data_IF_254978925326
#
_entry.id   IF_254978925326
#
_cell.length_a   1.000
_cell.length_b   1.000
_cell.length_c   1.000
_cell.angle_alpha   90.00
_cell.angle_beta   90.00
_cell.angle_gamma   90.00
#
_symmetry.space_group_name_H-M   'P 1'
#
loop_
_entity.id
_entity.type
_entity.pdbx_description
1 polymer ?
#
# COMPACT_ATOMS: atom_id res chain seq x y z
N UNK A 1 6.62 7.73 26.83
CA UNK A 1 7.21 6.49 25.88
C UNK A 1 8.11 6.87 24.70
N UNK A 2 9.43 6.66 24.66
CA UNK A 2 9.78 6.94 23.38
C UNK A 2 9.52 5.95 22.55
N UNK A 3 8.94 6.43 20.82
CA UNK A 3 8.48 5.47 19.83
C UNK A 3 9.16 6.24 19.19
N UNK A 4 9.70 4.84 18.65
CA UNK A 4 10.70 5.72 16.97
C UNK A 4 10.37 6.19 16.14
N UNK A 5 9.08 5.26 15.88
CA UNK A 5 8.51 5.82 14.58
C UNK A 5 7.31 7.16 15.22
N UNK A 6 7.29 7.51 16.40
CA UNK A 6 6.74 9.01 16.29
C UNK A 6 7.61 10.22 16.24
N UNK A 7 9.45 9.42 16.33
CA UNK A 7 9.96 10.70 16.67
C UNK A 7 10.30 10.79 14.96
N UNK A 8 10.08 9.61 14.20
CA UNK A 8 10.64 9.66 12.70
C UNK A 8 9.71 10.27 11.72
N UNK A 9 9.89 11.32 10.81
CA UNK A 9 8.90 11.86 10.04
C UNK A 9 8.56 10.87 8.84
N UNK A 10 7.09 10.76 8.81
CA UNK A 10 6.62 10.36 7.66
C UNK A 10 6.36 10.76 6.76
N UNK A 11 7.39 10.69 5.54
CA UNK A 11 6.40 11.82 4.57
C UNK A 11 5.07 11.66 4.28
N UNK A 12 4.33 12.78 3.93
CA UNK A 12 3.43 12.55 3.16
C UNK A 12 2.89 11.75 2.16
N UNK A 13 1.45 10.63 2.29
CA UNK A 13 1.08 9.97 1.13
C UNK A 13 1.33 8.55 2.02
N UNK A 14 2.50 8.46 2.72
CA UNK A 14 2.80 7.10 3.41
C UNK A 14 2.44 6.85 5.03
N UNK A 15 2.58 5.95 5.29
CA UNK A 15 1.68 5.78 7.03
C UNK A 15 2.63 4.53 7.47
N UNK A 16 2.74 4.20 8.57
CA UNK A 16 3.28 3.65 9.51
C UNK A 16 2.75 1.98 9.15
N UNK A 17 3.24 1.00 10.18
CA UNK A 17 2.21 -0.36 9.94
C UNK A 17 1.46 -0.17 11.07
N UNK A 18 1.55 1.03 12.30
CA UNK A 18 0.10 0.69 13.01
C UNK A 18 -1.06 1.31 12.06
N UNK A 19 -0.72 2.40 11.57
CA UNK A 19 -2.14 3.17 10.87
C UNK A 19 -2.57 2.14 9.71
N UNK A 20 -1.71 1.71 9.22
CA UNK A 20 -2.02 0.59 7.84
C UNK A 20 -2.71 -0.43 8.46
N UNK A 21 -2.45 -0.88 9.39
CA UNK A 21 -3.34 -2.23 10.46
C UNK A 21 -4.58 -1.69 10.52
N UNK A 22 -4.53 -0.66 11.12
CA UNK A 22 -6.12 0.14 11.58
C UNK A 22 -6.94 0.49 10.06
N UNK A 23 -6.39 0.88 9.49
CA UNK A 23 -7.49 1.01 8.15
C UNK A 23 -7.77 0.06 7.53
N UNK A 24 -7.01 -1.15 7.42
CA UNK A 24 -7.47 -2.77 7.20
C UNK A 24 -8.30 -2.89 8.02
N UNK A 25 -8.60 -2.77 9.69
CA UNK A 25 -9.51 -3.55 10.20
C UNK A 25 -10.57 -2.16 10.26
N UNK A 26 -10.75 -1.11 9.35
CA UNK A 26 -11.77 -0.32 8.85
C UNK A 26 -12.39 -0.41 7.94
N UNK A 27 -11.82 -1.89 6.90
CA UNK A 27 -12.34 -2.34 6.04
C UNK A 27 -11.32 -1.74 4.04
N UNK A 28 -10.38 -1.42 4.45
CA UNK A 28 -9.56 -0.71 3.58
C UNK A 28 -8.57 -2.21 2.72
N UNK A 29 -8.57 -1.98 1.45
CA UNK A 29 -7.58 -2.81 0.82
C UNK A 29 -6.43 -2.66 0.45
N UNK A 30 -6.12 -3.83 0.72
CA UNK A 30 -4.82 -3.72 0.68
C UNK A 30 -4.02 -4.47 -0.72
N UNK A 31 -3.53 -4.07 -1.13
CA UNK A 31 -2.56 -4.40 -2.46
C UNK A 31 -1.27 -4.58 -2.21
N UNK A 32 -0.88 -5.76 -2.58
CA UNK A 32 0.53 -6.08 -2.33
C UNK A 32 1.02 -6.29 -4.20
N UNK A 33 2.15 -4.54 -4.01
CA UNK A 33 2.75 -4.83 -5.92
C UNK A 33 3.77 -5.22 -5.99
N UNK A 34 4.31 -6.33 -5.33
CA UNK A 34 4.90 -7.21 -5.88
C UNK A 34 5.05 -8.06 -6.58
N UNK A 35 5.99 -8.52 -7.12
CA UNK A 35 5.69 -10.27 -7.97
C UNK A 35 5.20 -11.27 -7.62
N UNK A 36 3.76 -12.09 -8.32
CA UNK A 36 3.32 -13.07 -8.16
C UNK A 36 4.22 -14.49 -6.86
N UNK A 37 5.44 -14.37 -7.36
CA UNK A 37 6.20 -15.10 -6.93
C UNK A 37 6.28 -14.64 -5.27
N UNK A 38 6.39 -13.12 -5.07
CA UNK A 38 7.04 -12.43 -4.13
C UNK A 38 5.75 -12.94 -3.02
N UNK A 39 4.67 -12.57 -3.39
CA UNK A 39 3.23 -12.62 -3.29
C UNK A 39 3.40 -14.06 -2.35
N UNK A 40 3.26 -14.78 -3.14
CA UNK A 40 3.32 -16.54 -2.65
C UNK A 40 4.20 -16.69 -1.59
N UNK A 41 5.04 -16.22 -1.46
CA UNK A 41 5.90 -16.27 -0.33
C UNK A 41 5.79 -15.80 0.71
N UNK A 42 5.06 -15.19 0.83
CA UNK A 42 4.39 -14.42 2.32
C UNK A 42 3.95 -13.11 1.85
N UNK A 43 2.61 -12.82 2.65
CA UNK A 43 2.13 -11.23 1.72
C UNK A 43 1.36 -11.21 3.61
N UNK A 44 1.07 -9.69 3.60
CA UNK A 44 0.18 -9.41 4.92
C UNK A 44 -1.52 -10.26 4.64
N UNK A 45 -1.71 -10.75 5.69
CA UNK A 45 -3.22 -11.57 5.22
C UNK A 45 -4.16 -10.27 4.56
N UNK A 46 -5.21 -11.18 4.11
CA UNK A 46 -6.09 -9.87 3.04
C UNK A 46 -5.64 -9.29 2.30
N UNK A 47 -4.62 -8.73 1.79
CA UNK A 47 -3.67 -8.16 0.45
C UNK A 47 -4.35 -9.20 -0.34
N UNK A 48 -4.86 -8.28 -1.49
CA UNK A 48 -4.27 -9.11 -3.01
C UNK A 48 -3.18 -8.35 -3.86
N UNK A 49 -3.04 -9.30 -4.76
CA UNK A 49 -1.76 -8.79 -5.08
C UNK A 49 -2.12 -8.58 -6.90
N UNK A 50 -1.29 -7.54 -6.75
CA UNK A 50 -1.67 -6.62 -8.13
C UNK A 50 0.07 -5.65 -8.72
N UNK A 51 0.54 -6.74 -9.58
CA UNK A 51 1.89 -6.55 -9.34
C UNK A 51 2.02 -4.98 -10.25
N UNK A 52 3.71 -4.39 -9.43
CA UNK A 52 3.40 -3.00 -10.09
C UNK A 52 3.28 -2.51 -11.78
N UNK A 53 4.06 -3.60 -12.56
CA UNK A 53 3.57 -3.89 -14.01
C UNK A 53 2.16 -3.89 -14.86
N UNK A 54 1.25 -4.45 -13.61
CA UNK A 54 -0.27 -4.70 -13.95
C UNK A 54 -1.00 -3.58 -13.67
N UNK A 55 -0.40 -2.90 -12.73
CA UNK A 55 -1.42 -2.00 -11.84
C UNK A 55 -2.50 -1.02 -12.71
N UNK A 56 -2.09 -0.54 -14.07
CA UNK A 56 -2.47 0.14 -15.19
C UNK A 56 -4.03 -0.35 -15.51
N UNK A 57 -3.49 -1.78 -15.96
CA UNK A 57 -4.59 -2.58 -16.36
C UNK A 57 -5.46 -3.05 -15.38
N UNK A 58 -5.40 -3.42 -14.15
CA UNK A 58 -6.34 -3.98 -13.52
C UNK A 58 -6.43 -3.32 -12.23
N UNK A 59 -6.28 -2.20 -11.86
CA UNK A 59 -6.83 -1.39 -10.98
C UNK A 59 -8.11 -0.85 -10.97
N UNK A 60 -8.76 -0.34 -11.94
CA UNK A 60 -10.17 0.00 -12.79
C UNK A 60 -11.28 -1.20 -12.02
N UNK A 61 -10.97 -2.04 -11.99
CA UNK A 61 -11.69 -3.39 -12.54
C UNK A 61 -11.69 -3.74 -11.25
N UNK A 62 -10.50 -3.96 -10.26
CA UNK A 62 -10.41 -4.01 -8.91
C UNK A 62 -11.11 -3.48 -7.95
N UNK A 63 -10.66 -1.95 -8.20
CA UNK A 63 -11.33 -0.96 -7.24
C UNK A 63 -11.70 0.27 -7.87
N UNK A 64 -13.07 -0.10 -8.64
CA UNK A 64 -13.71 1.46 -9.18
C UNK A 64 -13.96 2.15 -8.70
N UNK A 65 -14.26 2.51 -7.40
CA UNK A 65 -14.48 3.55 -6.69
C UNK A 65 -12.60 4.25 -6.70
N UNK A 66 -13.26 5.42 -7.00
CA UNK A 66 -12.27 6.48 -6.70
C UNK A 66 -11.37 7.13 -5.40
N UNK A 67 -12.53 6.85 -4.51
CA UNK A 67 -12.89 7.75 -3.34
C UNK A 67 -12.52 6.44 -2.32
N UNK A 68 -12.65 5.39 -2.45
CA UNK A 68 -11.73 4.34 -1.24
C UNK A 68 -10.85 4.56 -0.99
N UNK A 69 -10.36 3.42 0.27
CA UNK A 69 -9.28 3.93 0.53
C UNK A 69 -8.15 2.57 0.01
N UNK A 70 -7.34 2.72 -0.04
CA UNK A 70 -6.45 2.15 -0.83
C UNK A 70 -4.90 1.84 0.13
N UNK A 71 -4.73 0.93 0.28
CA UNK A 71 -3.34 0.69 1.15
C UNK A 71 -2.19 -0.20 0.13
N UNK A 72 -1.45 0.42 -0.05
CA UNK A 72 -0.11 -0.21 -0.85
C UNK A 72 0.92 -0.66 -0.25
N UNK A 73 1.58 -1.62 -0.65
CA UNK A 73 2.89 -1.83 -0.06
C UNK A 73 3.63 -2.83 -1.39
N UNK A 74 5.39 -2.94 -0.85
CA UNK A 74 6.15 -3.66 -1.40
C UNK A 74 7.24 -4.34 -0.22
N UNK A 75 8.06 -4.57 -0.73
CA UNK A 75 9.14 -5.20 0.34
C UNK A 75 9.60 -4.09 0.90
N UNK A 76 10.19 -2.84 0.25
CA UNK A 76 10.84 -1.97 1.07
C UNK A 76 10.04 0.17 0.88
N UNK A 77 8.71 0.29 0.07
CA UNK A 77 8.53 1.17 -0.09
C UNK A 77 8.38 1.68 -1.27
N UNK A 78 9.75 1.08 -2.26
CA UNK A 78 10.04 2.17 -3.59
C UNK A 78 9.27 1.80 -4.89
N UNK A 79 8.90 0.03 -4.90
CA UNK A 79 7.95 0.47 -5.83
C UNK A 79 6.40 0.74 -5.39
N UNK A 80 5.83 0.96 -4.57
CA UNK A 80 5.10 0.97 -4.12
C UNK A 80 4.51 2.43 -3.84
N UNK A 81 5.60 3.10 -3.76
CA UNK A 81 5.94 4.35 -3.67
C UNK A 81 5.02 4.69 -5.31
N UNK A 82 5.87 4.19 -6.17
CA UNK A 82 5.53 4.62 -7.54
C UNK A 82 4.38 4.50 -8.09
N UNK A 83 3.44 2.95 -7.43
CA UNK A 83 1.95 2.99 -7.82
C UNK A 83 1.26 3.88 -7.27
N UNK A 84 1.42 4.38 -5.64
CA UNK A 84 0.77 5.17 -5.47
C UNK A 84 0.58 6.51 -6.08
N UNK A 85 2.13 6.45 -6.79
CA UNK A 85 2.05 7.89 -7.34
C UNK A 85 1.20 7.75 -9.07
N UNK A 86 1.07 6.74 -9.04
CA UNK A 86 0.48 6.48 -10.73
C UNK A 86 -0.91 6.35 -10.34
N UNK A 87 -1.56 6.05 -9.32
CA UNK A 87 -3.00 6.08 -8.67
C UNK A 87 -3.59 7.21 -8.75
N UNK A 88 -2.64 8.12 -7.78
CA UNK A 88 -3.04 9.32 -7.39
C UNK A 88 -3.44 10.38 -9.18
N UNK A 89 -2.19 9.96 -9.92
CA UNK A 89 -2.26 10.50 -11.23
C UNK A 89 -4.06 10.10 -12.04
N UNK A 90 -4.13 8.73 -11.81
CA UNK A 90 -5.27 7.61 -12.20
C UNK A 90 -6.52 8.99 -11.71
N UNK A 91 -6.89 9.57 -10.25
CA UNK A 91 -7.42 10.17 -9.96
C UNK A 91 -7.98 9.65 -8.39
N UNK A 92 -7.17 8.62 -8.17
CA UNK A 92 -7.26 7.78 -6.59
C UNK A 92 -7.26 8.79 -5.53
N UNK A 93 -8.13 9.02 -4.82
CA UNK A 93 -7.89 10.52 -3.35
C UNK A 93 -7.26 10.23 -2.52
N UNK A 94 -7.42 8.49 -2.32
CA UNK A 94 -7.15 8.16 -0.66
C UNK A 94 -5.76 6.46 -0.59
N UNK A 95 -5.07 7.23 -1.71
CA UNK A 95 -4.23 6.48 -1.71
C UNK A 95 -2.83 6.19 -0.30
N UNK A 96 -2.38 5.35 0.02
CA UNK A 96 -1.49 5.35 0.93
C UNK A 96 -0.18 4.18 1.00
N UNK A 97 0.95 4.67 1.16
CA UNK A 97 1.93 3.77 1.04
C UNK A 97 2.21 2.84 2.69
N UNK A 98 2.59 2.53 2.50
CA UNK A 98 3.09 1.63 3.87
C UNK A 98 4.70 1.95 3.76
N UNK A 99 4.68 2.60 4.91
CA UNK A 99 6.16 3.58 5.39
C UNK A 99 7.60 2.29 5.69
N UNK A 100 8.17 2.18 4.28
CA UNK A 100 9.37 0.79 4.44
C UNK A 100 9.00 -0.43 3.86
N UNK A 101 7.88 -0.79 4.01
CA UNK A 101 7.33 -1.64 3.12
C UNK A 101 7.14 -2.79 4.06
N UNK A 102 7.30 -3.88 3.49
CA UNK A 102 7.56 -5.34 4.60
C UNK A 102 8.20 -5.36 5.23
N UNK A 103 9.17 -4.75 5.25
CA UNK A 103 10.62 -4.86 5.61
C UNK A 103 10.72 -4.02 7.40
N UNK A 104 9.33 -3.55 7.23
CA UNK A 104 8.64 -2.89 8.60
C UNK A 104 8.24 -3.54 9.57
N UNK A 105 7.80 -4.72 9.29
CA UNK A 105 7.28 -5.59 9.73
C UNK A 105 7.85 -6.45 10.77
#
# INVERSE_FOLDING_TARGET
MYCRRCCRRIPKGKIAIEEFNEKMKQGAIAIDVRSPQEYKEGHIPGAINIPEYEIRKRIQKEMPKKNQVILVYCEYGGRSRNVCYELRRMGYSNVFNLYGGLNEM
#
